data_IF_750065748279
#
_entry.id   IF_750065748279
#
_cell.length_a   1.000
_cell.length_b   1.000
_cell.length_c   1.000
_cell.angle_alpha   90.00
_cell.angle_beta   90.00
_cell.angle_gamma   90.00
#
_symmetry.space_group_name_H-M   'P 1'
#
loop_
_entity.id
_entity.type
_entity.pdbx_description
1 polymer ?
#
# COMPACT_ATOMS: atom_id res chain seq x y z
N UNK A 1 -59.74 29.24 16.38
CA UNK A 1 -59.96 28.13 15.45
C UNK A 1 -58.57 27.94 15.55
N UNK A 2 -57.44 26.72 16.08
CA UNK A 2 -56.39 26.50 15.99
C UNK A 2 -56.48 25.39 14.21
N UNK A 3 -55.41 25.68 12.87
CA UNK A 3 -55.20 25.52 12.02
C UNK A 3 -54.73 24.54 12.18
N UNK A 4 -54.96 23.31 11.98
CA UNK A 4 -54.47 22.27 12.46
C UNK A 4 -54.09 22.03 11.06
N UNK A 5 -52.41 22.41 11.03
CA UNK A 5 -51.48 21.80 9.66
C UNK A 5 -51.54 20.12 9.58
N UNK A 6 -52.19 19.92 8.24
CA UNK A 6 -52.57 18.52 8.09
C UNK A 6 -51.03 18.22 7.71
N UNK A 7 -50.70 17.15 8.90
CA UNK A 7 -49.44 16.17 8.67
C UNK A 7 -49.16 15.94 7.03
N UNK A 8 -48.33 16.52 6.69
CA UNK A 8 -47.98 15.70 5.33
C UNK A 8 -47.92 14.27 5.41
N UNK A 9 -49.04 13.21 4.58
CA UNK A 9 -48.64 11.86 4.67
C UNK A 9 -47.40 11.27 4.22
N UNK A 10 -46.68 11.18 5.67
CA UNK A 10 -45.13 9.96 4.60
C UNK A 10 -45.56 8.91 3.98
N UNK A 11 -44.90 9.36 2.57
CA UNK A 11 -44.76 7.89 1.49
C UNK A 11 -43.85 7.28 1.85
N UNK A 12 -44.51 5.67 1.83
CA UNK A 12 -43.92 4.87 1.78
C UNK A 12 -42.43 4.72 1.31
N UNK A 13 -41.32 4.25 2.01
CA UNK A 13 -40.15 3.80 0.91
C UNK A 13 -39.76 2.69 0.01
N UNK A 14 -40.00 3.59 -0.75
CA UNK A 14 -39.48 2.17 -2.14
C UNK A 14 -38.19 1.82 -1.98
N UNK A 15 -38.20 0.15 -1.80
CA UNK A 15 -37.47 -0.54 -2.22
C UNK A 15 -36.56 -1.36 -2.94
N UNK A 16 -37.99 -1.69 -4.22
CA UNK A 16 -37.48 -2.17 -5.58
C UNK A 16 -35.98 -1.75 -5.97
N UNK A 17 -35.68 -0.36 -6.14
CA UNK A 17 -34.61 -0.02 -6.65
C UNK A 17 -33.21 -0.33 -6.16
N UNK A 18 -33.56 0.03 -4.43
CA UNK A 18 -32.41 -0.60 -4.11
C UNK A 18 -31.74 -2.02 -3.62
N UNK A 19 -33.18 -3.07 -3.47
CA UNK A 19 -33.19 -4.69 -3.74
C UNK A 19 -32.50 -5.14 -5.61
N UNK A 20 -32.68 -4.35 -6.40
CA UNK A 20 -32.20 -4.40 -7.61
C UNK A 20 -30.88 -4.38 -7.43
N UNK A 21 -30.54 -2.93 -7.16
CA UNK A 21 -28.85 -2.81 -6.98
C UNK A 21 -28.21 -4.02 -6.25
N UNK A 22 -28.42 -3.80 -5.10
CA UNK A 22 -28.10 -4.87 -4.31
C UNK A 22 -27.85 -6.35 -4.76
N UNK A 23 -28.96 -7.04 -5.61
CA UNK A 23 -29.25 -8.16 -6.55
C UNK A 23 -27.69 -8.54 -7.37
N UNK A 24 -27.35 -7.21 -7.79
CA UNK A 24 -26.93 -7.12 -8.96
C UNK A 24 -25.32 -6.90 -8.44
N UNK A 25 -25.19 -6.30 -7.69
CA UNK A 25 -23.46 -5.92 -6.48
C UNK A 25 -23.11 -7.12 -6.06
N UNK A 26 -24.40 -7.95 -5.56
CA UNK A 26 -24.24 -9.48 -4.60
C UNK A 26 -23.91 -10.14 -5.73
N UNK A 27 -24.74 -10.73 -6.83
CA UNK A 27 -24.02 -11.80 -8.13
C UNK A 27 -22.98 -10.78 -8.86
N UNK A 28 -22.50 -9.83 -9.25
CA UNK A 28 -20.98 -9.49 -9.20
C UNK A 28 -19.79 -9.60 -8.41
N UNK A 29 -19.97 -9.53 -6.59
CA UNK A 29 -19.51 -10.32 -5.88
C UNK A 29 -19.04 -11.74 -5.85
N UNK A 30 -20.22 -12.40 -5.99
CA UNK A 30 -20.66 -13.79 -5.79
C UNK A 30 -18.90 -13.97 -7.07
N UNK A 31 -19.59 -13.48 -8.75
CA UNK A 31 -18.60 -13.74 -9.74
C UNK A 31 -17.54 -13.74 -9.16
N UNK A 32 -17.03 -12.64 -9.13
CA UNK A 32 -15.50 -11.99 -8.43
C UNK A 32 -15.11 -13.05 -7.24
N UNK A 33 -15.69 -13.82 -6.80
CA UNK A 33 -15.23 -14.33 -5.60
C UNK A 33 -14.68 -15.71 -5.70
N UNK A 34 -15.95 -16.56 -6.70
CA UNK A 34 -15.23 -17.48 -7.27
C UNK A 34 -14.38 -17.65 -8.38
N UNK A 35 -14.36 -16.58 -8.96
CA UNK A 35 -12.56 -16.27 -9.37
C UNK A 35 -11.45 -16.11 -9.29
N UNK A 36 -11.48 -15.33 -8.05
CA UNK A 36 -10.62 -15.39 -7.06
C UNK A 36 -9.74 -16.50 -6.22
N UNK A 37 -10.95 -17.64 -6.06
CA UNK A 37 -10.76 -18.96 -6.07
C UNK A 37 -10.37 -19.48 -6.87
N UNK A 38 -10.80 -19.45 -7.89
CA UNK A 38 -10.16 -20.35 -9.38
C UNK A 38 -8.60 -19.74 -9.53
N UNK A 39 -8.39 -18.27 -9.50
CA UNK A 39 -6.87 -17.84 -9.28
C UNK A 39 -6.24 -18.60 -7.92
N UNK A 40 -6.55 -18.80 -6.81
CA UNK A 40 -5.60 -19.25 -6.07
C UNK A 40 -5.46 -20.99 -6.44
N UNK A 41 -5.98 -20.98 -6.77
CA UNK A 41 -5.52 -23.04 -7.55
C UNK A 41 -4.85 -23.18 -8.66
N UNK A 42 -4.65 -21.95 -9.42
CA UNK A 42 -4.01 -21.58 -11.00
C UNK A 42 -3.87 -19.95 -11.17
N UNK A 43 -2.21 -19.92 -10.41
CA UNK A 43 -1.87 -18.70 -10.56
C UNK A 43 -1.80 -18.06 -12.07
N UNK A 44 -2.13 -18.99 -13.37
CA UNK A 44 -1.94 -17.97 -14.62
C UNK A 44 -3.20 -17.72 -15.25
N UNK A 45 -4.61 -17.97 -14.18
CA UNK A 45 -5.59 -17.64 -14.00
C UNK A 45 -5.55 -16.26 -13.63
N UNK A 46 -4.78 -15.89 -12.69
CA UNK A 46 -4.67 -14.07 -11.87
C UNK A 46 -3.79 -13.62 -12.98
N UNK A 47 -2.84 -14.28 -13.36
CA UNK A 47 -1.67 -13.65 -14.62
C UNK A 47 -2.86 -13.18 -16.06
N UNK A 48 -2.79 -13.81 -16.44
CA UNK A 48 -4.24 -13.48 -17.53
C UNK A 48 -4.82 -12.29 -17.33
N UNK A 49 -5.77 -12.64 -16.24
CA UNK A 49 -6.70 -11.95 -15.84
C UNK A 49 -6.46 -10.56 -15.26
N UNK A 50 -4.92 -10.57 -14.80
CA UNK A 50 -3.97 -8.94 -14.34
C UNK A 50 -3.95 -8.67 -15.77
N UNK A 51 -2.84 -9.28 -16.03
CA UNK A 51 -2.82 -8.58 -17.84
C UNK A 51 -3.13 -7.76 -19.18
N UNK A 52 -4.67 -8.84 -19.00
CA UNK A 52 -5.35 -8.72 -19.63
C UNK A 52 -6.86 -7.93 -19.78
N UNK A 53 -6.93 -7.84 -18.45
CA UNK A 53 -8.47 -7.33 -18.06
C UNK A 53 -7.84 -6.02 -16.71
N UNK A 54 -7.22 -6.30 -15.67
CA UNK A 54 -7.37 -5.69 -14.23
C UNK A 54 -6.67 -4.60 -14.86
N UNK A 55 -5.56 -4.21 -15.31
CA UNK A 55 -4.04 -4.05 -15.52
C UNK A 55 -4.80 -2.56 -16.77
N UNK A 56 -5.17 -3.01 -18.02
CA UNK A 56 -5.66 -1.99 -18.98
C UNK A 56 -6.58 -1.39 -18.42
N UNK A 57 -7.76 -1.58 -17.55
CA UNK A 57 -8.89 -1.01 -16.60
C UNK A 57 -8.35 -0.19 -15.88
N UNK A 58 -7.59 -0.76 -14.97
CA UNK A 58 -6.86 0.53 -13.87
C UNK A 58 -5.84 1.70 -14.40
N UNK A 59 -5.27 1.08 -15.37
CA UNK A 59 -4.69 2.54 -16.30
C UNK A 59 -5.25 3.59 -16.53
N UNK A 60 -6.88 3.09 -16.90
CA UNK A 60 -7.81 4.13 -17.95
C UNK A 60 -8.67 4.68 -16.71
N UNK A 61 -8.60 4.30 -15.24
CA UNK A 61 -9.75 4.26 -14.31
C UNK A 61 -8.75 5.23 -13.37
N UNK A 62 -7.32 5.03 -13.79
CA UNK A 62 -6.28 6.09 -12.92
C UNK A 62 -6.19 7.29 -12.85
N UNK A 63 -6.59 7.78 -14.52
CA UNK A 63 -6.10 8.80 -15.28
C UNK A 63 -6.80 9.90 -14.46
N UNK A 64 -7.87 9.84 -14.43
CA UNK A 64 -8.67 11.26 -13.29
C UNK A 64 -8.25 11.75 -11.86
N UNK A 65 -8.26 10.17 -11.34
CA UNK A 65 -7.73 10.52 -10.14
C UNK A 65 -5.79 11.00 -9.78
N UNK A 66 -5.29 10.82 -11.29
CA UNK A 66 -4.06 10.85 -11.01
C UNK A 66 -3.86 12.82 -11.57
N UNK A 67 -4.80 13.31 -11.85
CA UNK A 67 -4.92 14.53 -12.22
C UNK A 67 -5.42 15.46 -11.32
N UNK A 68 -5.52 15.00 -9.60
CA UNK A 68 -5.79 15.58 -8.46
C UNK A 68 -4.77 16.36 -7.89
N UNK A 69 -4.52 17.17 -7.39
CA UNK A 69 -3.13 17.61 -6.29
C UNK A 69 -3.07 17.06 -5.25
N UNK A 70 -4.14 16.14 -4.86
CA UNK A 70 -4.68 15.84 -3.54
C UNK A 70 -5.33 14.57 -3.49
N UNK A 71 -4.97 13.71 -2.14
CA UNK A 71 -5.36 12.33 -1.77
C UNK A 71 -7.30 12.30 -1.90
N UNK A 72 -7.39 11.84 -2.93
CA UNK A 72 -8.69 11.21 -2.83
C UNK A 72 -10.05 10.48 -1.95
N UNK A 73 -8.66 9.41 -1.50
CA UNK A 73 -8.78 8.07 -0.75
C UNK A 73 -9.36 9.62 0.70
N UNK A 74 -7.92 9.94 0.94
CA UNK A 74 -8.15 10.90 2.48
C UNK A 74 -9.40 12.09 2.26
N UNK A 75 -9.87 12.48 1.13
CA UNK A 75 -10.63 13.46 1.11
C UNK A 75 -11.65 12.64 1.52
N UNK A 76 -12.30 11.83 0.71
CA UNK A 76 -13.65 10.87 1.02
C UNK A 76 -13.73 10.09 2.47
N UNK A 77 -12.49 9.89 2.84
CA UNK A 77 -12.63 8.92 4.56
C UNK A 77 -12.47 10.16 5.21
N UNK A 78 -12.55 11.47 5.23
CA UNK A 78 -12.66 12.50 6.38
C UNK A 78 -14.04 13.15 5.72
N UNK A 79 -14.53 13.42 4.72
CA UNK A 79 -16.11 13.78 4.25
C UNK A 79 -17.41 12.76 4.57
N UNK A 80 -16.43 11.31 4.15
CA UNK A 80 -17.13 10.29 4.16
C UNK A 80 -18.04 10.04 5.94
N UNK A 81 -16.98 10.25 6.64
CA UNK A 81 -17.21 10.14 7.89
C UNK A 81 -18.04 11.23 8.60
N UNK A 82 -17.50 12.69 8.31
CA UNK A 82 -19.00 13.76 8.53
C UNK A 82 -20.26 13.00 8.30
N UNK A 83 -20.20 12.80 6.49
CA UNK A 83 -21.13 12.31 5.89
C UNK A 83 -21.87 11.47 6.72
N UNK A 84 -21.35 9.88 7.67
CA UNK A 84 -22.08 8.80 7.67
C UNK A 84 -22.46 9.62 9.10
N UNK A 85 -21.93 10.35 10.23
CA UNK A 85 -22.35 10.65 11.30
C UNK A 85 -23.65 11.71 11.42
N UNK A 86 -23.70 12.54 9.86
CA UNK A 86 -24.72 13.35 9.51
C UNK A 86 -25.89 12.59 8.95
N UNK A 87 -25.83 11.68 8.78
CA UNK A 87 -27.01 10.75 7.93
C UNK A 87 -27.34 9.94 9.22
N UNK A 88 -26.13 9.44 10.55
CA UNK A 88 -26.66 8.41 11.25
C UNK A 88 -27.69 9.42 12.43
N UNK A 89 -27.36 10.21 12.92
CA UNK A 89 -27.87 11.68 13.61
C UNK A 89 -29.27 11.89 13.17
N UNK A 90 -29.67 11.85 11.97
CA UNK A 90 -30.46 12.06 10.88
C UNK A 90 -31.62 11.05 10.91
N UNK A 91 -30.93 10.11 10.63
CA UNK A 91 -31.77 8.59 11.01
C UNK A 91 -32.32 8.30 12.04
N UNK A 92 -31.50 8.51 13.34
CA UNK A 92 -32.06 8.54 14.58
C UNK A 92 -33.21 9.47 14.84
N UNK A 93 -32.96 11.04 14.57
CA UNK A 93 -34.19 12.03 14.42
C UNK A 93 -34.93 11.37 14.37
N UNK A 94 -34.95 11.06 13.15
CA UNK A 94 -35.99 10.43 11.84
C UNK A 94 -37.00 9.16 12.61
N UNK A 95 -36.10 8.53 13.04
CA UNK A 95 -36.68 7.29 13.63
C UNK A 95 -37.43 7.24 15.02
N UNK A 96 -36.86 7.99 15.72
CA UNK A 96 -38.13 8.59 16.82
C UNK A 96 -39.27 9.81 16.43
N UNK A 97 -39.08 10.67 15.79
CA UNK A 97 -39.88 11.63 15.58
C UNK A 97 -40.89 11.11 14.66
N UNK A 98 -40.33 10.04 13.55
CA UNK A 98 -40.93 9.95 12.70
C UNK A 98 -41.81 8.36 12.82
N UNK A 99 -42.35 7.51 13.76
CA UNK A 99 -42.62 6.54 13.69
C UNK A 99 -43.49 5.54 12.27
N UNK A 100 -44.15 6.32 11.31
CA UNK A 100 -44.77 6.09 10.35
C UNK A 100 -43.48 5.25 9.00
N UNK A 101 -43.11 3.86 8.85
CA UNK A 101 -42.49 3.20 8.06
C UNK A 101 -40.96 3.23 8.47
N UNK A 102 -40.46 3.26 9.72
CA UNK A 102 -39.25 3.53 10.34
C UNK A 102 -39.06 2.43 10.27
N UNK A 103 -39.23 1.35 10.42
CA UNK A 103 -38.48 0.17 10.01
C UNK A 103 -38.47 -0.44 9.04
N UNK A 104 -39.08 0.02 7.55
CA UNK A 104 -38.63 0.27 5.83
C UNK A 104 -38.06 1.32 6.12
N UNK A 105 -37.63 2.26 6.19
CA UNK A 105 -36.94 3.41 6.05
C UNK A 105 -35.27 2.74 6.84
N UNK A 106 -35.67 1.89 7.85
CA UNK A 106 -34.20 1.25 8.04
C UNK A 106 -33.65 0.48 7.45
N UNK A 107 -34.82 -0.52 7.34
CA UNK A 107 -34.26 -1.95 6.27
C UNK A 107 -33.63 -0.99 4.77
N UNK A 108 -34.32 -0.10 4.05
CA UNK A 108 -33.87 0.72 2.94
C UNK A 108 -32.35 1.27 3.53
N UNK A 109 -31.62 1.79 4.15
CA UNK A 109 -30.90 2.09 4.95
C UNK A 109 -29.75 1.33 4.66
N UNK A 110 -30.03 0.07 5.64
CA UNK A 110 -29.42 -1.30 5.84
C UNK A 110 -28.73 -2.13 3.98
N UNK A 111 -29.60 -1.74 3.93
CA UNK A 111 -29.58 -2.25 2.41
C UNK A 111 -28.91 -1.53 1.25
N UNK A 112 -28.82 0.08 1.63
CA UNK A 112 -28.24 0.93 0.64
C UNK A 112 -26.53 0.60 1.16
N UNK A 113 -26.27 0.73 2.59
CA UNK A 113 -24.98 0.44 3.24
C UNK A 113 -24.37 -1.21 2.56
N UNK A 114 -25.01 -2.11 2.68
CA UNK A 114 -25.18 -3.58 1.98
C UNK A 114 -24.74 -2.99 0.46
N UNK A 115 -25.02 -2.51 0.13
CA UNK A 115 -24.75 -2.53 -1.75
C UNK A 115 -23.51 -1.55 -1.59
N UNK A 116 -22.92 -0.75 -1.03
CA UNK A 116 -22.20 -0.14 -1.24
C UNK A 116 -20.77 -0.71 -0.61
N UNK A 117 -20.94 -1.71 0.25
CA UNK A 117 -20.22 -2.39 1.01
C UNK A 117 -19.98 -3.70 0.30
N UNK A 118 -21.02 -4.35 -0.61
CA UNK A 118 -20.23 -5.18 -1.83
C UNK A 118 -19.58 -4.25 -3.03
N UNK A 119 -20.50 -3.42 -3.45
CA UNK A 119 -19.24 -2.61 -4.67
C UNK A 119 -18.01 -2.34 -4.04
N UNK A 120 -17.80 -2.36 -2.86
CA UNK A 120 -16.47 -1.64 -2.39
C UNK A 120 -15.80 -2.85 -2.45
N UNK A 121 -16.24 -4.14 -1.90
CA UNK A 121 -15.77 -5.64 -2.24
C UNK A 121 -15.44 -6.15 -3.60
N UNK A 122 -16.35 -6.19 -4.66
CA UNK A 122 -15.94 -6.19 -5.86
C UNK A 122 -14.79 -5.37 -6.44
N UNK A 123 -14.91 -3.86 -6.14
CA UNK A 123 -13.49 -3.29 -6.77
C UNK A 123 -12.30 -3.30 -5.90
N UNK A 124 -12.04 -3.85 -4.61
CA UNK A 124 -11.44 -4.79 -3.87
C UNK A 124 -10.91 -5.72 -4.51
N UNK A 125 -11.57 -7.09 -5.07
CA UNK A 125 -11.62 -7.82 -5.39
C UNK A 125 -10.72 -8.23 -6.62
N UNK A 126 -11.62 -6.97 -7.89
CA UNK A 126 -11.10 -7.25 -9.04
C UNK A 126 -9.52 -6.23 -9.30
N UNK A 127 -9.22 -5.30 -8.40
CA UNK A 127 -8.06 -4.61 -8.29
C UNK A 127 -7.11 -5.15 -7.43
N UNK A 128 -7.35 -5.73 -6.61
CA UNK A 128 -6.41 -6.12 -5.48
C UNK A 128 -6.24 -7.84 -4.90
N UNK A 129 -7.44 -8.16 -5.10
CA UNK A 129 -7.66 -9.02 -3.93
C UNK A 129 -7.60 -10.77 -5.16
N UNK A 130 -7.85 -10.47 -6.11
CA UNK A 130 -7.36 -11.52 -7.44
C UNK A 130 -5.44 -11.65 -7.59
N UNK A 131 -4.57 -10.46 -7.37
CA UNK A 131 -3.63 -10.65 -7.50
C UNK A 131 -2.75 -11.07 -6.80
N UNK A 132 -3.35 -11.19 -5.55
CA UNK A 132 -2.14 -12.10 -4.33
C UNK A 132 -2.15 -13.63 -4.88
N UNK A 133 -3.05 -14.20 -5.81
CA UNK A 133 -3.01 -15.48 -6.78
C UNK A 133 -1.74 -15.10 -7.63
N UNK A 134 -1.39 -14.17 -7.94
CA UNK A 134 -0.41 -14.16 -9.00
C UNK A 134 0.98 -14.74 -9.15
N UNK A 135 1.67 -15.27 -10.03
CA UNK A 135 3.01 -16.13 -10.01
C UNK A 135 4.03 -15.31 -9.46
N UNK A 136 4.76 -15.79 -8.57
CA UNK A 136 5.88 -15.35 -7.55
C UNK A 136 6.64 -14.11 -8.87
N UNK A 137 7.16 -12.52 -8.15
CA UNK A 137 8.37 -11.76 -9.27
C UNK A 137 9.21 -12.51 -9.19
N UNK A 138 9.18 -13.39 -8.54
CA UNK A 138 10.68 -14.08 -8.78
C UNK A 138 11.38 -14.87 -10.07
N UNK A 139 9.81 -15.51 -10.09
CA UNK A 139 9.84 -16.41 -11.44
C UNK A 139 9.66 -15.64 -12.69
N UNK A 140 9.07 -14.52 -12.55
CA UNK A 140 9.24 -13.64 -13.63
C UNK A 140 10.69 -12.44 -14.13
N UNK A 141 11.22 -12.66 -12.67
CA UNK A 141 12.35 -11.94 -12.68
C UNK A 141 13.91 -13.45 -13.13
N UNK A 142 13.48 -14.24 -13.37
CA UNK A 142 14.76 -15.18 -13.10
C UNK A 142 14.83 -15.66 -11.94
N UNK A 143 14.75 -15.07 -11.13
CA UNK A 143 15.55 -14.98 -9.34
C UNK A 143 15.61 -16.71 -9.09
N UNK A 144 16.35 -17.36 -8.65
CA UNK A 144 16.70 -18.64 -8.10
C UNK A 144 16.51 -18.07 -6.26
N UNK A 145 15.67 -18.19 -6.14
CA UNK A 145 15.37 -18.42 -4.16
C UNK A 145 15.85 -19.89 -3.69
N UNK A 146 16.52 -20.18 -3.24
CA UNK A 146 17.23 -20.74 -2.61
C UNK A 146 17.77 -21.03 -1.16
N UNK A 147 18.00 -21.74 -0.09
CA UNK A 147 18.49 -21.55 0.84
C UNK A 147 19.92 -21.06 1.04
N UNK A 148 20.34 -19.84 2.34
CA UNK A 148 21.23 -19.16 2.04
C UNK A 148 21.94 -19.08 3.58
N UNK A 149 23.70 -18.84 3.26
CA UNK A 149 24.27 -19.23 4.57
C UNK A 149 24.34 -17.40 5.26
N UNK A 150 24.66 -17.34 6.63
CA UNK A 150 24.57 -16.42 7.36
C UNK A 150 25.98 -15.71 6.59
N UNK A 151 27.17 -15.85 6.13
CA UNK A 151 28.15 -15.36 5.04
C UNK A 151 27.60 -14.38 4.00
N UNK A 152 26.15 -14.98 3.64
CA UNK A 152 25.66 -14.76 2.17
C UNK A 152 25.09 -13.04 2.83
N UNK A 153 24.17 -13.42 3.76
CA UNK A 153 23.27 -12.52 4.40
C UNK A 153 24.31 -11.58 4.42
N UNK A 154 25.59 -11.49 5.43
CA UNK A 154 25.93 -10.62 5.66
C UNK A 154 27.01 -9.59 4.62
N UNK A 155 27.36 -10.65 3.89
CA UNK A 155 27.74 -10.00 2.36
C UNK A 155 27.06 -9.40 1.70
N UNK A 156 25.32 -9.49 1.76
CA UNK A 156 24.52 -8.45 1.14
C UNK A 156 23.93 -7.19 2.12
N UNK A 157 24.35 -7.61 2.98
CA UNK A 157 24.42 -6.63 4.30
C UNK A 157 24.91 -5.56 4.42
N UNK A 158 26.72 -6.18 4.12
CA UNK A 158 27.86 -5.01 3.99
C UNK A 158 27.44 -4.11 2.57
N UNK A 159 26.92 -4.96 1.53
CA UNK A 159 27.17 -4.43 0.18
C UNK A 159 26.10 -3.22 0.11
N UNK A 160 24.78 -3.39 0.22
CA UNK A 160 23.80 -2.78 0.93
C UNK A 160 24.11 -1.00 1.75
N UNK A 161 25.20 -1.39 2.89
CA UNK A 161 25.23 -0.83 3.86
C UNK A 161 26.39 0.23 2.96
N UNK A 162 27.50 -0.63 2.19
CA UNK A 162 28.10 0.46 1.30
C UNK A 162 27.37 1.67 -0.03
N UNK A 163 26.50 0.63 -0.79
CA UNK A 163 25.82 1.38 -1.46
C UNK A 163 25.21 2.55 -1.02
N UNK A 164 24.74 2.25 -0.01
CA UNK A 164 23.89 3.01 1.02
C UNK A 164 24.31 4.32 1.06
N UNK A 165 25.67 3.80 1.80
CA UNK A 165 26.04 5.10 2.53
C UNK A 165 26.92 6.15 1.82
N UNK A 166 27.35 5.62 0.40
CA UNK A 166 27.54 6.40 -0.80
C UNK A 166 26.61 7.19 -1.70
N UNK A 167 25.67 6.61 -1.84
CA UNK A 167 24.23 7.06 -2.44
C UNK A 167 23.67 8.46 -1.35
N UNK A 168 23.67 8.02 0.00
CA UNK A 168 23.70 9.07 1.13
C UNK A 168 24.78 10.56 1.23
N UNK A 169 26.23 10.41 0.05
CA UNK A 169 26.77 11.45 0.25
C UNK A 169 26.41 12.66 -0.43
N UNK A 170 26.46 13.83 -0.20
CA UNK A 170 26.29 15.17 -1.06
C UNK A 170 24.60 14.97 -0.85
N UNK A 171 23.91 14.65 -0.97
CA UNK A 171 22.09 14.76 -0.47
C UNK A 171 21.99 15.99 0.54
N UNK A 172 21.44 16.31 0.38
CA UNK A 172 20.85 17.99 0.99
C UNK A 172 20.26 17.21 2.53
N UNK A 173 21.07 17.91 3.78
CA UNK A 173 20.52 17.61 5.13
C UNK A 173 20.23 18.84 5.76
N UNK A 174 19.21 18.64 6.62
CA UNK A 174 19.03 19.52 7.61
C UNK A 174 19.45 20.40 8.64
N UNK A 175 19.04 21.15 9.47
CA UNK A 175 20.18 21.34 10.31
C UNK A 175 20.94 20.37 11.48
N UNK A 176 20.06 19.46 11.37
CA UNK A 176 20.43 18.02 12.36
C UNK A 176 21.69 17.07 11.91
N UNK A 177 21.60 17.33 10.41
CA UNK A 177 22.32 16.72 9.41
C UNK A 177 21.50 15.19 8.95
N UNK A 178 20.38 15.54 8.97
CA UNK A 178 19.20 14.26 8.44
C UNK A 178 18.76 14.57 6.79
N UNK A 179 18.60 13.64 5.91
CA UNK A 179 18.11 13.94 5.02
C UNK A 179 17.19 14.74 4.43
N UNK A 180 16.95 16.08 4.34
CA UNK A 180 16.20 16.88 3.77
C UNK A 180 15.47 17.23 2.63
N UNK A 181 13.52 16.67 1.97
CA UNK A 181 13.17 17.33 1.12
C UNK A 181 12.40 18.24 1.54
N UNK A 182 12.51 19.59 0.40
CA UNK A 182 11.71 20.51 0.17
C UNK A 182 10.07 20.32 0.24
N UNK A 183 10.03 19.57 -0.84
CA UNK A 183 8.82 19.34 -1.41
C UNK A 183 8.33 17.31 -1.61
N UNK A 184 7.98 16.81 -0.93
CA UNK A 184 7.83 14.99 -1.45
C UNK A 184 7.19 15.25 -2.10
N UNK A 185 5.64 16.11 -2.63
CA UNK A 185 5.04 16.33 -3.91
C UNK A 185 5.96 16.28 -4.98
N UNK A 186 6.96 17.54 -5.14
CA UNK A 186 8.05 17.45 -6.31
C UNK A 186 8.70 16.32 -6.84
N UNK A 187 9.38 15.40 -5.75
CA UNK A 187 9.89 14.09 -6.00
C UNK A 187 8.60 12.98 -6.87
N UNK A 188 7.50 12.66 -6.10
CA UNK A 188 6.62 12.02 -6.82
C UNK A 188 6.23 12.71 -8.28
N UNK A 189 6.85 13.57 -8.80
CA UNK A 189 6.27 13.94 -10.18
C UNK A 189 7.39 12.62 -11.18
N UNK A 190 8.68 12.07 -10.61
CA UNK A 190 8.98 11.98 -11.37
C UNK A 190 9.07 10.32 -10.53
N UNK A 191 8.75 10.16 -9.87
CA UNK A 191 8.30 8.30 -9.31
C UNK A 191 8.61 7.13 -10.36
N UNK A 192 7.54 7.89 -11.55
CA UNK A 192 7.82 6.60 -12.54
C UNK A 192 8.86 6.45 -13.34
N UNK A 193 9.91 6.98 -13.21
CA UNK A 193 11.32 7.23 -13.58
C UNK A 193 12.37 5.90 -13.38
N UNK A 194 12.07 5.65 -12.28
CA UNK A 194 13.04 4.38 -11.99
C UNK A 194 11.92 3.42 -12.31
N UNK A 195 10.53 2.71 -12.42
CA UNK A 195 10.18 1.93 -13.17
C UNK A 195 9.92 2.18 -14.44
N UNK A 196 10.57 2.90 -15.28
CA UNK A 196 10.83 2.97 -16.49
C UNK A 196 12.25 2.42 -16.85
N UNK A 197 13.17 2.84 -15.88
CA UNK A 197 14.08 2.01 -15.76
C UNK A 197 14.36 0.65 -15.79
N UNK A 198 14.16 0.89 -14.65
CA UNK A 198 13.54 -0.86 -14.46
C UNK A 198 12.89 -1.89 -15.02
N UNK A 199 12.36 -1.08 -15.49
CA UNK A 199 11.61 -2.03 -16.95
C UNK A 199 12.34 -2.44 -18.13
N UNK A 200 13.24 -1.73 -18.39
CA UNK A 200 14.35 -1.98 -19.42
C UNK A 200 15.85 -3.18 -19.21
N UNK A 201 15.83 -3.19 -17.90
CA UNK A 201 16.41 -4.56 -17.56
C UNK A 201 15.45 -5.59 -17.28
N UNK A 202 13.98 -5.22 -16.35
CA UNK A 202 13.28 -5.99 -15.80
C UNK A 202 11.81 -5.98 -16.73
N UNK A 203 11.58 -6.76 -17.93
CA UNK A 203 10.60 -6.56 -18.59
C UNK A 203 9.39 -6.31 -17.94
N UNK A 204 9.13 -7.90 -16.69
CA UNK A 204 7.86 -8.07 -15.94
C UNK A 204 7.49 -6.81 -15.12
N UNK A 205 8.45 -5.90 -15.16
CA UNK A 205 8.08 -4.68 -14.38
C UNK A 205 7.20 -3.32 -15.21
N UNK A 206 7.58 -3.90 -16.02
CA UNK A 206 6.50 -2.64 -17.57
C UNK A 206 5.29 -2.76 -17.09
N UNK A 207 4.96 -1.58 -16.70
CA UNK A 207 3.39 -1.41 -16.71
C UNK A 207 2.77 -0.09 -17.37
N UNK A 208 1.36 -0.17 -18.03
CA UNK A 208 0.84 1.66 -18.55
C UNK A 208 0.31 2.32 -17.20
N UNK A 209 0.13 1.67 -16.14
CA UNK A 209 -0.35 2.40 -15.07
C UNK A 209 0.85 3.15 -13.89
N UNK A 210 0.90 4.47 -13.79
CA UNK A 210 1.73 5.54 -13.98
C UNK A 210 0.99 5.99 -12.78
N UNK A 211 0.22 5.98 -11.32
CA UNK A 211 -0.02 6.42 -10.49
C UNK A 211 0.48 7.72 -10.23
N UNK A 212 0.62 8.73 -10.13
CA UNK A 212 1.22 10.37 -9.40
C UNK A 212 0.73 9.84 -7.45
N UNK A 213 1.84 9.75 -7.00
CA UNK A 213 1.77 9.81 -5.19
C UNK A 213 1.21 10.53 -4.66
N UNK A 214 0.07 10.22 -3.46
CA UNK A 214 -0.33 11.98 -3.30
C UNK A 214 0.52 11.72 -1.35
N UNK A 215 0.76 12.71 -1.09
CA UNK A 215 0.89 13.21 0.32
C UNK A 215 -0.51 13.49 0.79
N UNK A 216 -0.54 12.56 1.77
CA UNK A 216 -1.64 12.48 2.49
C UNK A 216 -1.33 13.58 3.76
N UNK A 217 -2.88 14.59 3.40
CA UNK A 217 -2.84 16.25 4.59
C UNK A 217 -2.40 15.81 6.03
N UNK A 218 -3.38 15.30 6.57
CA UNK A 218 -3.37 14.28 7.68
C UNK A 218 -2.51 13.28 8.11
N UNK A 219 -1.08 13.35 7.73
CA UNK A 219 -0.28 12.67 7.84
C UNK A 219 0.30 12.16 9.12
N UNK A 220 0.47 13.68 9.53
CA UNK A 220 1.08 13.57 11.37
C UNK A 220 -0.21 12.84 12.04
N UNK A 221 -1.23 12.76 12.14
CA UNK A 221 -2.73 11.96 12.34
C UNK A 221 -2.51 10.24 12.07
N UNK A 222 -1.84 10.31 10.90
CA UNK A 222 -2.17 9.04 10.39
C UNK A 222 -0.70 8.39 10.70
N UNK A 223 0.21 9.09 11.36
CA UNK A 223 1.20 7.69 12.02
C UNK A 223 0.90 7.43 13.08
N UNK A 224 -0.12 7.54 14.20
CA UNK A 224 -0.87 7.03 15.30
C UNK A 224 -1.25 5.80 14.67
N UNK A 225 -1.45 5.66 13.30
CA UNK A 225 -1.85 3.95 13.12
C UNK A 225 -0.81 3.35 12.33
N UNK A 226 0.55 3.59 12.85
CA UNK A 226 1.72 3.13 11.74
C UNK A 226 1.57 2.53 10.48
N UNK A 227 0.82 3.12 9.74
CA UNK A 227 0.39 3.38 8.85
C UNK A 227 1.42 4.29 7.69
N UNK A 228 2.26 3.71 6.79
CA UNK A 228 3.43 4.83 6.29
C UNK A 228 2.91 4.85 5.09
N UNK A 229 2.21 4.30 4.15
CA UNK A 229 1.39 4.17 3.04
C UNK A 229 0.37 3.78 2.60
N UNK A 230 -0.47 3.73 1.58
CA UNK A 230 -1.55 2.99 1.69
C UNK A 230 -1.60 3.08 -0.20
N UNK A 231 -2.03 1.96 -0.77
CA UNK A 231 -2.54 1.74 -2.01
C UNK A 231 -4.17 1.68 -1.76
N UNK A 232 -5.06 2.25 -2.55
CA UNK A 232 -6.41 2.27 -2.76
C UNK A 232 -7.04 1.71 -4.05
N UNK A 233 -7.80 0.45 -3.59
CA UNK A 233 -7.67 -0.46 -4.88
C UNK A 233 -8.87 0.31 -5.85
N UNK A 234 -9.90 1.24 -4.98
CA UNK A 234 -11.33 1.17 -5.19
C UNK A 234 -10.84 2.79 -6.92
N UNK A 235 -10.16 3.46 -6.13
CA UNK A 235 -8.98 4.60 -7.09
C UNK A 235 -7.96 4.61 -7.80
N UNK A 236 -7.59 3.60 -7.72
CA UNK A 236 -6.18 3.27 -8.36
C UNK A 236 -5.27 4.06 -7.72
N UNK A 237 -4.98 4.54 -6.44
CA UNK A 237 -4.51 5.89 -6.18
C UNK A 237 -3.32 4.90 -4.87
N UNK A 238 -2.36 5.60 -4.84
CA UNK A 238 -1.42 5.93 -4.31
C UNK A 238 -1.46 7.26 -3.23
N UNK A 239 -1.15 6.34 -1.71
CA UNK A 239 -1.23 7.60 -0.03
C UNK A 239 -0.10 7.36 -0.18
N UNK A 240 0.89 8.48 0.53
CA UNK A 240 2.08 8.46 1.30
C UNK A 240 1.70 9.13 2.75
N UNK A 241 2.46 8.71 3.44
CA UNK A 241 2.68 9.63 5.03
C UNK A 241 3.96 10.24 4.81
N UNK A 242 3.84 11.54 4.58
CA UNK A 242 4.67 12.85 4.27
C UNK A 242 5.28 13.62 5.52
N UNK A 243 4.37 12.73 6.81
CA UNK A 243 5.62 13.64 8.13
C UNK A 243 6.81 13.10 8.94
N UNK A 244 7.19 11.41 8.27
CA UNK A 244 8.05 10.48 8.98
C UNK A 244 9.65 11.66 8.26
N UNK A 245 10.55 10.99 8.34
CA UNK A 245 11.68 11.71 8.02
C UNK A 245 11.81 11.16 6.17
N UNK A 246 12.56 12.46 5.61
CA UNK A 246 11.84 12.31 4.00
C UNK A 246 13.08 11.29 3.33
N UNK A 247 13.88 10.34 4.02
CA UNK A 247 14.89 9.82 3.48
C UNK A 247 13.81 8.23 3.14
N UNK A 248 12.57 8.02 4.04
CA UNK A 248 11.38 6.80 3.98
C UNK A 248 10.94 7.03 2.65
N UNK A 249 10.40 8.13 2.47
CA UNK A 249 9.44 8.78 1.95
C UNK A 249 9.48 7.88 0.11
N UNK A 250 10.78 8.26 -0.57
CA UNK A 250 10.67 7.36 -1.82
C UNK A 250 10.15 6.27 -2.00
N UNK A 251 10.93 5.14 -0.87
CA UNK A 251 10.73 4.16 -1.08
C UNK A 251 9.37 2.95 -0.53
N UNK A 252 8.54 4.24 0.36
CA UNK A 252 6.99 4.00 0.91
C UNK A 252 6.65 3.98 -0.56
N UNK A 253 6.78 4.83 -1.61
CA UNK A 253 5.79 5.40 -2.34
C UNK A 253 6.19 4.42 -3.65
N UNK A 254 7.20 4.28 -3.37
CA UNK A 254 7.77 2.91 -4.88
C UNK A 254 7.11 1.79 -4.50
N UNK A 255 6.91 1.25 -3.12
CA UNK A 255 6.14 0.22 -2.54
C UNK A 255 4.46 0.05 -3.04
N UNK A 256 3.98 1.24 -2.79
CA UNK A 256 2.56 1.59 -2.90
C UNK A 256 2.22 1.70 -4.64
N UNK A 257 3.42 2.50 -5.04
CA UNK A 257 3.31 2.02 -6.35
C UNK A 257 3.50 0.57 -7.00
N UNK A 258 4.01 -0.21 -6.23
CA UNK A 258 3.70 -1.59 -6.96
C UNK A 258 2.57 -2.38 -6.66
N UNK A 259 1.96 -1.90 -5.84
CA UNK A 259 0.59 -1.99 -5.81
C UNK A 259 -0.04 -1.79 -6.78
N UNK A 260 0.13 -0.46 -7.06
CA UNK A 260 -1.17 -0.29 -8.34
C UNK A 260 -1.04 -0.83 -9.51
N UNK A 261 0.47 -1.07 -10.04
CA UNK A 261 0.96 -2.15 -10.81
C UNK A 261 0.47 -3.59 -10.53
N UNK A 262 0.03 -3.98 -9.81
CA UNK A 262 -0.80 -4.99 -9.41
C UNK A 262 -0.13 -6.35 -8.86
N UNK A 263 1.42 -5.54 -7.83
CA UNK A 263 1.97 -6.99 -6.97
C UNK A 263 1.03 -6.27 -5.82
N UNK A 264 0.40 -7.68 -5.38
CA UNK A 264 -0.24 -7.51 -3.83
C UNK A 264 0.74 -8.49 -2.85
N UNK A 265 1.48 -9.39 -3.17
CA UNK A 265 2.30 -10.10 -1.95
C UNK A 265 3.36 -8.47 -1.47
N UNK A 266 3.63 -8.50 -0.24
CA UNK A 266 4.90 -7.51 -0.06
C UNK A 266 5.54 -7.87 0.02
N UNK A 267 6.12 -9.28 -0.31
CA UNK A 267 7.68 -9.45 -0.51
C UNK A 267 7.86 -9.04 -1.86
N UNK A 268 6.80 -9.03 -3.15
CA UNK A 268 7.19 -8.83 -4.59
C UNK A 268 7.13 -7.33 -4.36
N UNK A 269 5.80 -6.70 -3.60
CA UNK A 269 5.83 -5.18 -3.84
C UNK A 269 7.20 -4.63 -2.92
N UNK A 270 7.76 -4.98 -2.12
CA UNK A 270 9.23 -3.99 -1.47
C UNK A 270 10.30 -4.42 -2.55
N UNK A 271 10.67 -5.44 -3.10
CA UNK A 271 11.05 -6.23 -3.94
C UNK A 271 11.16 -5.35 -5.35
N UNK A 272 9.84 -4.98 -6.18
CA UNK A 272 9.80 -3.97 -7.05
C UNK A 272 9.72 -2.93 -6.89
N UNK A 273 9.63 -2.40 -5.59
CA UNK A 273 9.85 -0.81 -5.31
C UNK A 273 11.16 -1.17 -4.87
N UNK A 274 11.79 -1.99 -4.36
CA UNK A 274 13.17 -1.13 -3.91
C UNK A 274 14.34 -0.96 -5.29
N UNK A 275 14.04 -2.17 -6.21
CA UNK A 275 14.67 -2.18 -7.66
C UNK A 275 14.41 -0.82 -8.26
N UNK A 276 13.06 -0.35 -8.71
CA UNK A 276 12.50 1.05 -9.14
C UNK A 276 13.38 1.79 -8.30
N UNK A 277 13.84 2.15 -7.11
CA UNK A 277 14.32 3.12 -6.30
C UNK A 277 16.25 2.78 -6.95
N UNK A 278 16.45 1.76 -7.19
CA UNK A 278 17.84 0.98 -7.58
C UNK A 278 18.07 2.11 -8.55
N UNK A 279 17.22 1.53 -9.44
CA UNK A 279 17.44 2.47 -11.04
C UNK A 279 16.85 3.64 -11.39
N UNK A 280 16.24 4.48 -10.04
CA UNK A 280 15.53 6.12 -10.54
C UNK A 280 17.28 6.44 -10.70
N UNK A 281 16.85 8.28 -11.43
CA UNK A 281 17.87 8.78 -11.88
C UNK A 281 17.89 9.69 -10.39
N UNK A 282 17.08 9.84 -9.93
CA UNK A 282 17.49 11.13 -8.77
C UNK A 282 18.05 10.08 -7.38
N UNK A 283 18.97 10.36 -7.09
CA UNK A 283 20.11 9.77 -5.77
C UNK A 283 19.02 9.89 -4.71
N UNK A 284 18.33 10.48 -4.57
CA UNK A 284 17.61 10.52 -3.37
C UNK A 284 16.57 9.24 -2.87
N UNK A 285 15.88 8.75 -3.90
CA UNK A 285 15.04 7.54 -4.58
C UNK A 285 16.21 6.25 -4.63
N UNK A 286 17.53 6.39 -5.41
CA UNK A 286 18.37 5.72 -4.72
C UNK A 286 18.78 5.14 -3.50
N UNK A 287 19.26 6.24 -2.61
CA UNK A 287 19.53 5.98 -0.95
C UNK A 287 18.11 5.50 -0.29
N UNK A 288 16.77 5.94 -0.76
CA UNK A 288 15.52 5.43 0.15
C UNK A 288 15.75 4.20 -0.33
N UNK A 289 15.65 3.75 -1.07
CA UNK A 289 15.49 2.00 -1.71
C UNK A 289 16.84 1.22 -0.87
N UNK A 290 18.07 1.62 -1.20
CA UNK A 290 19.05 1.09 -0.52
C UNK A 290 19.29 0.86 1.21
N UNK A 291 18.62 2.07 1.74
CA UNK A 291 18.74 2.04 3.46
C UNK A 291 17.71 1.02 3.70
N UNK A 292 16.25 1.20 3.02
CA UNK A 292 15.38 0.30 2.91
C UNK A 292 15.78 -0.64 2.90
N UNK A 293 15.91 -1.55 1.80
CA UNK A 293 16.61 -2.50 1.58
C UNK A 293 17.74 -3.25 2.43
N UNK A 294 18.79 -2.82 2.64
CA UNK A 294 19.76 -2.89 3.54
C UNK A 294 18.75 -3.16 5.24
N UNK A 295 18.11 -2.34 6.01
CA UNK A 295 17.47 -2.41 6.83
C UNK A 295 16.75 -3.79 6.86
N UNK A 296 15.82 -4.27 6.07
CA UNK A 296 15.24 -5.57 5.79
C UNK A 296 16.53 -6.69 5.93
N UNK A 297 17.56 -6.74 5.36
CA UNK A 297 18.87 -7.63 5.75
C UNK A 297 19.04 -7.04 6.78
N UNK A 298 19.44 -6.58 7.07
CA UNK A 298 20.46 -5.50 8.86
C UNK A 298 19.23 -6.20 9.95
N UNK A 299 18.28 -6.05 9.65
CA UNK A 299 17.55 -6.75 11.01
C UNK A 299 17.37 -7.96 11.37
N UNK A 300 17.36 -8.97 9.98
CA UNK A 300 17.45 -10.05 9.96
C UNK A 300 19.05 -10.90 10.14
N UNK A 301 20.02 -9.92 10.06
CA UNK A 301 20.83 -10.19 10.19
C UNK A 301 21.39 -10.08 11.81
N UNK A 302 20.59 -9.31 12.31
CA UNK A 302 20.77 -9.02 13.69
C UNK A 302 20.37 -10.36 14.65
N UNK A 303 19.15 -10.70 13.96
CA UNK A 303 18.39 -11.85 15.09
C UNK A 303 19.81 -12.90 14.54
N UNK A 304 19.73 -13.78 13.22
CA UNK A 304 21.00 -14.56 13.03
C UNK A 304 22.28 -14.78 13.75
N UNK A 305 22.98 -12.93 14.03
CA UNK A 305 24.26 -13.61 14.60
C UNK A 305 24.56 -11.96 14.54
N UNK A 306 24.71 -11.24 15.81
CA UNK A 306 24.73 -9.88 16.23
C UNK A 306 26.32 -9.66 16.16
N UNK A 307 27.83 -10.26 16.02
CA UNK A 307 28.78 -10.10 15.79
C UNK A 307 28.72 -10.20 14.14
N UNK A 308 28.28 -10.32 13.29
CA UNK A 308 28.17 -10.36 11.89
C UNK A 308 27.16 -9.02 11.62
N UNK A 309 26.44 -8.99 12.58
CA UNK A 309 25.47 -7.28 12.21
C UNK A 309 26.51 -6.45 12.40
N UNK A 310 27.40 -6.10 13.60
CA UNK A 310 28.24 -5.13 14.19
C UNK A 310 29.25 -4.95 12.97
N UNK A 311 30.14 -6.08 12.35
CA UNK A 311 30.67 -5.93 11.30
C UNK A 311 29.96 -5.04 10.13
N UNK A 312 28.83 -5.82 9.72
CA UNK A 312 27.71 -4.76 8.53
C UNK A 312 27.49 -3.94 8.94
N UNK A 313 27.24 -3.53 10.12
CA UNK A 313 26.76 -2.20 10.53
C UNK A 313 27.93 -1.23 10.01
N UNK A 314 29.40 -1.37 10.53
CA UNK A 314 30.39 -0.58 10.51
C UNK A 314 30.47 -0.22 9.27
N UNK A 315 30.03 0.06 8.31
CA UNK A 315 29.99 0.32 6.91
C UNK A 315 28.91 1.17 6.57
N UNK A 316 27.81 1.40 7.61
CA UNK A 316 26.69 2.80 7.55
C UNK A 316 27.91 4.08 8.25
N UNK A 317 27.59 4.89 7.08
CA UNK A 317 28.58 5.88 8.14
C UNK A 317 27.72 6.86 8.61
N UNK A 318 28.13 8.33 9.31
CA UNK A 318 27.40 8.95 10.30
C UNK A 318 26.12 9.62 9.99
N UNK A 319 25.96 9.60 8.50
CA UNK A 319 24.64 10.53 8.09
C UNK A 319 23.88 10.03 7.98
N UNK A 320 23.85 8.26 7.45
CA UNK A 320 22.98 7.95 7.47
C UNK A 320 22.41 6.91 8.90
N UNK A 321 23.58 7.00 9.69
CA UNK A 321 22.87 7.06 11.12
C UNK A 321 22.19 7.66 12.17
N UNK A 322 22.50 9.14 11.38
CA UNK A 322 21.32 10.17 12.32
C UNK A 322 19.73 10.12 11.30
N UNK A 323 19.82 9.48 10.17
CA UNK A 323 19.03 9.37 9.43
C UNK A 323 18.26 8.11 9.91
N UNK A 324 18.61 6.90 10.45
CA UNK A 324 18.28 5.57 11.22
C UNK A 324 17.65 6.39 12.41
N UNK A 325 18.79 7.35 13.21
CA UNK A 325 18.02 7.64 14.66
C UNK A 325 16.72 8.82 14.45
N UNK A 326 17.04 9.59 13.42
CA UNK A 326 16.06 10.22 13.49
C UNK A 326 14.77 9.51 13.01
N UNK A 327 14.38 8.55 12.42
CA UNK A 327 13.46 7.95 12.13
C UNK A 327 12.87 6.95 13.36
N UNK A 328 13.81 6.49 14.19
CA UNK A 328 13.33 5.76 15.20
C UNK A 328 12.91 7.14 16.38
N UNK A 329 13.52 8.12 16.01
CA UNK A 329 12.86 9.08 17.39
C UNK A 329 11.42 9.40 16.78
N UNK A 330 11.16 9.57 15.40
CA UNK A 330 9.68 9.86 15.18
C UNK A 330 9.13 8.55 15.35
N UNK A 331 8.79 7.75 15.19
CA UNK A 331 8.05 6.65 15.54
C UNK A 331 7.83 6.90 16.95
N UNK A 332 8.94 6.36 17.72
CA UNK A 332 9.23 6.53 19.11
C UNK A 332 7.67 7.38 19.73
N UNK A 333 7.82 8.27 19.13
CA UNK A 333 6.38 9.56 19.59
C UNK A 333 5.40 8.96 19.44
N UNK A 334 4.48 7.68 18.15
CA UNK A 334 3.45 7.37 17.93
C UNK A 334 2.99 5.40 18.48
N UNK A 335 4.01 5.17 19.67
CA UNK A 335 3.78 4.27 20.22
C UNK A 335 2.75 4.14 20.76
N UNK A 336 1.74 4.26 20.37
CA UNK A 336 0.13 3.76 21.33
C UNK A 336 -0.54 2.77 20.93
N UNK A 337 -1.68 2.58 21.69
CA UNK A 337 -2.54 1.66 21.60
C UNK A 337 -3.29 1.36 20.65
N UNK A 338 -3.86 2.82 19.92
CA UNK A 338 -3.83 3.08 18.50
C UNK A 338 -3.13 2.09 16.84
N UNK A 339 -2.11 2.66 17.29
CA UNK A 339 -0.60 2.02 16.75
C UNK A 339 -0.49 0.35 16.79
N UNK A 340 -0.57 -0.19 18.10
CA UNK A 340 -0.66 -1.70 18.43
C UNK A 340 -2.46 -2.08 17.94
N UNK A 341 -3.39 -1.62 18.00
CA UNK A 341 -4.41 -2.49 17.37
C UNK A 341 -4.53 -1.71 15.34
N UNK A 342 -3.98 -1.21 15.16
CA UNK A 342 -3.76 -1.31 13.93
C UNK A 342 -2.71 -2.37 13.16
N UNK A 343 -1.88 -2.03 13.60
CA UNK A 343 -0.41 -3.21 13.27
C UNK A 343 -1.25 -4.65 13.23
N UNK A 344 -2.15 -4.64 14.35
CA UNK A 344 -2.82 -6.14 14.66
C UNK A 344 -3.73 -6.47 13.39
N UNK A 345 -4.53 -4.99 13.12
CA UNK A 345 -5.58 -5.54 12.27
C UNK A 345 -5.34 -5.51 10.64
N UNK A 346 -3.93 -4.94 10.51
CA UNK A 346 -3.20 -5.01 9.15
C UNK A 346 -2.74 -6.72 9.29
N UNK A 347 -2.01 -7.20 10.27
CA UNK A 347 -1.15 -8.32 10.07
C UNK A 347 -2.48 -9.63 10.13
N UNK A 348 -3.81 -9.38 10.39
CA UNK A 348 -5.40 -10.01 10.05
C UNK A 348 -5.55 -10.01 8.97
N UNK A 349 -5.62 -8.93 8.18
CA UNK A 349 -5.56 -8.36 6.37
C UNK A 349 -4.99 -9.66 5.80
N UNK A 350 -3.48 -9.84 6.25
CA UNK A 350 -2.89 -9.97 5.28
C UNK A 350 -2.70 -11.48 5.05
N UNK A 351 -2.73 -11.94 6.66
CA UNK A 351 -2.98 -13.57 6.34
C UNK A 351 -4.49 -13.38 6.21
N UNK A 352 -5.26 -13.11 5.82
CA UNK A 352 -6.66 -13.68 5.32
C UNK A 352 -6.26 -13.59 3.85
N UNK A 353 -5.32 -12.49 2.91
CA UNK A 353 -5.16 -12.53 1.75
C UNK A 353 -4.13 -14.09 1.49
N UNK A 354 -4.06 -15.07 2.27
CA UNK A 354 -2.94 -16.45 2.31
C UNK A 354 -1.57 -15.86 1.67
N UNK A 355 -1.42 -14.75 2.29
CA UNK A 355 0.43 -14.67 2.53
C UNK A 355 1.10 -15.02 3.58
N UNK A 356 0.77 -16.49 3.33
CA UNK A 356 1.95 -17.93 3.58
C UNK A 356 2.97 -17.95 3.54
N UNK A 357 4.15 -18.13 4.49
CA UNK A 357 5.49 -18.36 4.30
C UNK A 357 5.79 -19.22 3.34
N UNK A 358 6.14 -19.40 2.29
CA UNK A 358 6.86 -20.52 1.34
C UNK A 358 8.00 -21.06 2.34
N UNK A 359 8.65 -22.19 1.23
CA UNK A 359 10.01 -22.04 1.90
C UNK A 359 11.27 -21.17 1.75
N UNK A 360 11.35 -20.51 3.24
CA UNK A 360 11.83 -19.46 3.25
C UNK A 360 13.32 -19.61 4.68
N UNK A 361 13.93 -19.17 3.98
CA UNK A 361 15.38 -18.78 4.92
C UNK A 361 15.59 -18.13 5.74
N UNK A 362 15.62 -17.07 5.66
CA UNK A 362 15.28 -15.95 6.02
C UNK A 362 14.04 -15.53 6.23
N UNK A 363 13.29 -15.75 5.40
CA UNK A 363 11.70 -14.98 5.11
C UNK A 363 11.30 -14.20 4.29
N UNK A 364 10.18 -13.58 4.04
CA UNK A 364 10.08 -12.00 3.44
C UNK A 364 10.52 -11.94 2.15
N UNK A 365 11.10 -10.70 2.08
CA UNK A 365 11.91 -9.54 1.07
C UNK A 365 13.48 -10.20 1.30
N UNK A 366 13.90 -10.64 2.25
CA UNK A 366 15.17 -10.98 2.31
C UNK A 366 15.47 -12.38 1.24
N UNK A 367 14.53 -13.15 1.62
CA UNK A 367 15.45 -14.41 0.54
C UNK A 367 15.36 -13.73 -0.99
N UNK A 368 14.34 -12.94 -1.53
CA UNK A 368 14.34 -12.29 -2.75
C UNK A 368 15.33 -11.26 -2.82
N UNK A 369 15.82 -10.21 -2.27
CA UNK A 369 17.17 -9.28 -2.34
C UNK A 369 18.43 -10.01 -2.16
N UNK A 370 18.42 -11.38 -1.42
CA UNK A 370 19.62 -12.19 -1.81
C UNK A 370 19.97 -12.94 -3.74
N UNK A 371 18.55 -13.19 -3.95
CA UNK A 371 18.70 -13.79 -4.88
C UNK A 371 18.70 -12.80 -6.36
N UNK A 372 18.01 -11.24 -6.15
CA UNK A 372 18.23 -10.62 -7.05
C UNK A 372 19.95 -10.15 -6.63
N UNK A 373 20.43 -9.55 -5.82
CA UNK A 373 22.14 -9.59 -5.68
C UNK A 373 22.62 -11.00 -6.60
N UNK A 374 22.44 -12.06 -6.55
CA UNK A 374 23.48 -13.02 -7.11
C UNK A 374 22.90 -12.78 -8.84
N UNK A 375 22.17 -12.70 -9.26
CA UNK A 375 21.38 -12.25 -10.25
C UNK A 375 21.82 -11.05 -10.86
N UNK A 376 21.83 -10.22 -10.44
CA UNK A 376 22.18 -8.92 -11.17
C UNK A 376 23.98 -8.21 -10.62
N UNK A 377 24.25 -8.89 -9.12
CA UNK A 377 25.45 -8.31 -8.82
C UNK A 377 25.18 -7.21 -7.54
N UNK A 378 26.23 -6.81 -7.16
CA UNK A 378 26.28 -6.04 -5.76
C UNK A 378 25.57 -4.38 -6.27
N UNK A 379 25.08 -3.90 -5.71
CA UNK A 379 24.10 -2.83 -5.77
C UNK A 379 24.60 -1.40 -6.23
#
# INVERSE_FOLDING_TARGET
MPVKRKRKEERRPNLFAVSVALGISFFISLVLIVLREIAFKNASVADVYSAKISQPIAAIWSIPVNLLPFSLTEMIAVIGLLVVIALTVRGIVRFITRPSWRWQRLLKTALVVLTIALVALSLFIAFHGIHYARSPLADSLGLTVRERSCEELERATVAFARAASEARDGLPEDKNGVLAIDSPQMLFKDSYRGWERASEVFPALESAIRPMPKGVILSHYWSYTHIVGMYMPLFIEVNVNTDQPGFAIPAIAAHEIAHARGFAREDDTNLAGYISCFYHPDPIWRYSGLVSAWKQLSNKLYEEDQERWSNAYAYITPAVARDLKAEREYWKAFETPVATFSTAVNDAYLKANKEAAGVKTYGQVVDLLLAYIETAGDP
#
